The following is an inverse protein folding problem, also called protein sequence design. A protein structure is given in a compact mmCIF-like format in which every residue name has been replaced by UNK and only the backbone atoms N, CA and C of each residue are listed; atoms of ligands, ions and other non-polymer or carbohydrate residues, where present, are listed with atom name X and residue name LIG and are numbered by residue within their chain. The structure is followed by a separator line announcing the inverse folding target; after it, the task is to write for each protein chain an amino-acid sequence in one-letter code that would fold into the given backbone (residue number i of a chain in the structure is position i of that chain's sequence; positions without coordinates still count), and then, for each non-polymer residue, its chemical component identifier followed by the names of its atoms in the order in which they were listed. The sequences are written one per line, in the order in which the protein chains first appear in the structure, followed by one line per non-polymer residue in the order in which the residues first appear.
data_IF_957915421306
#
_entry.id   IF_957915421306
#
_cell.length_a   1.000
_cell.length_b   1.000
_cell.length_c   1.000
_cell.angle_alpha   90.00
_cell.angle_beta   90.00
_cell.angle_gamma   90.00
#
_symmetry.space_group_name_H-M   'P 1'
#
loop_
_entity.id
_entity.type
_entity.pdbx_description
1 polymer ?
#
# COMPACT_ATOMS: atom_id res chain seq x y z
N UNK A 1 -17.16 5.06 40.44
CA UNK A 1 -16.15 3.75 41.87
C UNK A 1 -15.50 2.55 41.24
N UNK A 2 -16.36 1.57 40.65
CA UNK A 2 -16.28 0.70 40.22
C UNK A 2 -14.57 0.65 39.55
N UNK A 3 -14.04 1.64 38.60
CA UNK A 3 -12.97 1.69 38.03
C UNK A 3 -11.62 1.50 38.82
N UNK A 4 -11.51 2.09 39.88
CA UNK A 4 -10.82 2.51 41.26
C UNK A 4 -9.80 1.12 41.42
N UNK A 5 -11.22 -0.03 41.39
CA UNK A 5 -11.02 -1.50 42.53
C UNK A 5 -10.15 -2.20 41.25
N UNK A 6 -10.01 -2.26 39.79
CA UNK A 6 -9.51 -2.95 38.75
C UNK A 6 -8.44 -2.34 38.63
N UNK A 7 -7.44 -1.63 38.83
CA UNK A 7 -6.06 -0.55 38.75
C UNK A 7 -5.62 -1.42 39.85
N UNK A 8 -6.27 -1.55 41.56
CA UNK A 8 -4.99 -2.19 42.86
C UNK A 8 -5.17 -3.64 42.36
N UNK A 9 -6.18 -4.23 41.68
CA UNK A 9 -5.83 -5.69 41.63
C UNK A 9 -5.06 -6.29 40.69
N UNK A 10 -5.01 -5.55 39.18
CA UNK A 10 -3.82 -5.79 38.74
C UNK A 10 -2.60 -5.33 38.31
N UNK A 11 -2.55 -4.30 39.48
CA UNK A 11 -0.86 -3.94 39.99
C UNK A 11 -0.61 -4.67 40.87
N UNK A 12 -1.33 -5.56 41.77
CA UNK A 12 -0.92 -6.37 43.15
C UNK A 12 -0.49 -7.71 42.53
N UNK A 13 -1.22 -8.29 40.87
CA UNK A 13 -1.00 -9.12 40.23
C UNK A 13 0.34 -8.83 39.66
N UNK A 14 0.75 -8.19 38.61
CA UNK A 14 1.99 -7.78 38.37
C UNK A 14 3.23 -7.69 39.16
N UNK A 15 2.67 -6.77 39.87
CA UNK A 15 3.85 -6.64 41.32
C UNK A 15 3.75 -7.80 42.13
N UNK A 16 3.47 -8.81 42.66
CA UNK A 16 3.44 -10.33 42.62
C UNK A 16 4.05 -11.27 41.83
N UNK A 17 3.96 -10.62 40.32
CA UNK A 17 5.22 -12.01 39.30
C UNK A 17 5.95 -11.57 38.65
N UNK A 18 5.85 -10.16 39.08
CA UNK A 18 7.78 -9.47 38.80
C UNK A 18 8.29 -9.80 39.75
N UNK A 19 7.61 -9.92 40.90
CA UNK A 19 8.33 -10.16 42.71
C UNK A 19 9.25 -11.31 42.19
N UNK A 20 7.92 -12.61 41.60
CA UNK A 20 8.17 -13.96 41.49
C UNK A 20 9.58 -14.46 40.77
N UNK A 21 9.51 -13.84 40.10
CA UNK A 21 10.73 -14.19 38.49
C UNK A 21 12.29 -13.22 38.93
N UNK A 22 12.08 -12.33 40.26
CA UNK A 22 13.25 -11.42 40.09
C UNK A 22 13.67 -11.26 41.65
N UNK A 23 12.80 -11.72 42.91
CA UNK A 23 12.21 -11.35 43.96
C UNK A 23 13.72 -12.21 44.66
N UNK A 24 14.80 -13.30 44.11
CA UNK A 24 15.86 -13.94 44.65
C UNK A 24 16.50 -13.14 44.39
N UNK A 25 16.48 -12.01 43.55
CA UNK A 25 17.53 -11.04 43.69
C UNK A 25 17.77 -9.65 44.01
N UNK A 26 17.15 -9.42 44.78
CA UNK A 26 16.93 -8.19 46.39
C UNK A 26 17.57 -7.83 46.43
N UNK A 27 18.99 -8.02 47.06
CA UNK A 27 20.10 -8.03 48.02
C UNK A 27 21.52 -7.83 46.96
N UNK A 28 21.57 -7.83 45.99
CA UNK A 28 22.51 -7.41 44.78
C UNK A 28 21.77 -6.39 43.80
N UNK A 29 21.58 -5.62 44.16
CA UNK A 29 21.73 -4.21 43.03
C UNK A 29 22.65 -3.38 42.41
N UNK A 30 23.61 -3.18 43.48
CA UNK A 30 24.73 -2.90 43.21
C UNK A 30 26.39 -3.84 42.24
N UNK A 31 25.36 -4.71 42.22
CA UNK A 31 26.46 -5.85 40.64
C UNK A 31 25.66 -5.74 39.93
N UNK A 32 24.93 -4.94 39.78
CA UNK A 32 23.99 -5.13 37.97
C UNK A 32 24.98 -3.99 37.09
N UNK A 33 24.81 -4.84 35.74
CA UNK A 33 25.76 -3.92 34.70
C UNK A 33 24.74 -2.30 34.63
N UNK A 34 25.52 -1.42 34.50
CA UNK A 34 24.57 -0.52 33.94
C UNK A 34 23.12 -0.42 33.52
N UNK A 35 23.25 -0.94 32.35
CA UNK A 35 22.07 -1.32 31.42
C UNK A 35 20.81 -2.00 32.00
N UNK A 36 21.15 -2.98 32.92
CA UNK A 36 20.12 -3.58 33.39
C UNK A 36 19.77 -2.72 34.49
N UNK A 37 20.53 -1.84 35.35
CA UNK A 37 19.74 -1.16 36.22
C UNK A 37 19.11 0.15 36.03
N UNK A 38 19.66 0.50 34.62
CA UNK A 38 18.89 1.27 33.85
C UNK A 38 17.55 1.05 33.60
N UNK A 39 17.00 -0.42 33.03
CA UNK A 39 15.79 -0.97 32.84
C UNK A 39 14.60 -1.15 33.94
N UNK A 40 15.23 -1.85 34.73
CA UNK A 40 14.91 -1.48 35.85
C UNK A 40 13.87 -0.87 36.55
N UNK A 41 14.55 0.56 36.40
CA UNK A 41 14.20 1.70 36.80
C UNK A 41 12.95 2.05 36.03
N UNK A 42 13.04 1.88 34.57
CA UNK A 42 11.70 1.77 33.34
C UNK A 42 10.99 1.21 33.66
N UNK A 43 11.11 -0.27 34.39
CA UNK A 43 10.43 -1.34 34.99
C UNK A 43 9.85 -0.57 36.06
N UNK A 44 10.03 0.26 37.28
CA UNK A 44 9.67 0.35 38.09
C UNK A 44 8.62 1.83 37.90
N UNK A 45 9.05 3.00 37.16
CA UNK A 45 8.34 3.91 36.38
C UNK A 45 6.61 3.12 36.04
N UNK A 46 7.10 2.28 34.96
CA UNK A 46 5.50 1.55 34.73
C UNK A 46 4.90 1.17 35.61
N UNK A 47 5.57 0.14 36.64
CA UNK A 47 4.47 0.28 37.89
C UNK A 47 4.29 0.97 38.44
N UNK A 48 5.04 2.50 38.82
CA UNK A 48 4.39 3.54 39.23
C UNK A 48 2.97 4.27 38.27
N UNK A 49 2.66 3.97 37.69
CA UNK A 49 1.75 4.33 36.08
C UNK A 49 2.26 5.22 35.30
N UNK A 50 3.40 5.52 34.54
CA UNK A 50 4.53 5.74 33.43
C UNK A 50 3.70 5.09 32.25
N UNK A 51 2.92 5.33 31.58
CA UNK A 51 3.12 5.28 29.79
C UNK A 51 3.97 4.77 29.33
N UNK A 52 4.43 6.04 29.56
CA UNK A 52 6.26 6.11 28.52
C UNK A 52 6.93 4.71 28.78
N UNK A 53 7.10 5.23 30.07
CA UNK A 53 7.99 3.40 30.23
C UNK A 53 7.23 2.50 30.29
N UNK A 54 5.57 2.08 30.40
CA UNK A 54 5.18 0.47 30.27
C UNK A 54 5.15 0.62 28.70
N UNK A 55 4.88 1.36 27.95
CA UNK A 55 5.09 1.24 26.41
C UNK A 55 7.10 1.05 25.83
N UNK A 56 7.75 1.66 27.11
CA UNK A 56 9.40 1.76 26.49
C UNK A 56 9.36 0.18 27.05
N UNK A 57 9.24 -0.71 28.46
CA UNK A 57 9.34 -2.10 28.74
C UNK A 57 8.62 -3.25 27.57
N UNK A 58 7.16 -2.40 27.46
CA UNK A 58 6.91 -3.47 25.92
C UNK A 58 7.84 -3.59 25.35
N UNK A 59 8.42 -2.99 24.53
CA UNK A 59 8.97 -2.62 23.60
C UNK A 59 10.14 -3.79 23.92
N UNK A 60 10.93 -3.43 24.93
CA UNK A 60 12.07 -4.19 24.92
C UNK A 60 11.75 -5.46 25.10
N UNK A 61 11.03 -5.84 25.59
CA UNK A 61 10.69 -7.73 26.17
C UNK A 61 9.69 -7.68 24.83
N UNK A 62 9.53 -7.60 23.87
CA UNK A 62 8.73 -7.62 22.08
C UNK A 62 9.77 -7.84 21.18
N UNK A 63 10.43 -7.03 21.14
CA UNK A 63 11.55 -6.59 19.78
C UNK A 63 13.07 -6.86 20.07
N UNK A 64 13.38 -6.50 22.16
CA UNK A 64 14.75 -6.77 21.90
C UNK A 64 15.30 -5.34 21.79
N UNK A 65 14.68 -4.46 20.98
CA UNK A 65 15.38 -3.43 20.71
C UNK A 65 15.61 -1.96 21.82
N UNK A 66 16.51 -1.57 22.52
CA UNK A 66 16.82 -0.70 22.65
C UNK A 66 18.34 -0.29 23.07
N UNK A 67 18.82 -1.70 23.08
CA UNK A 67 20.53 -1.46 22.69
C UNK A 67 20.66 -2.45 22.18
N UNK A 68 21.89 -2.93 21.55
CA UNK A 68 22.14 -4.55 21.23
C UNK A 68 22.29 -5.65 22.13
N UNK A 69 22.49 -4.99 23.36
CA UNK A 69 22.44 -5.81 24.49
C UNK A 69 21.38 -6.35 25.26
N UNK A 70 20.01 -5.90 24.77
CA UNK A 70 18.96 -6.14 25.03
C UNK A 70 18.25 -7.64 24.33
N UNK A 71 18.68 -8.03 23.21
CA UNK A 71 18.19 -8.96 22.53
C UNK A 71 18.03 -9.88 23.63
N UNK A 72 18.63 -10.65 24.77
CA UNK A 72 18.57 -11.51 25.89
C UNK A 72 17.56 -11.51 26.30
N UNK A 73 16.60 -9.61 26.65
CA UNK A 73 15.71 -9.57 27.20
C UNK A 73 14.26 -10.05 26.46
N UNK A 74 14.35 -10.44 25.55
CA UNK A 74 13.09 -10.96 24.30
C UNK A 74 12.21 -12.51 24.99
N UNK A 75 11.23 -11.92 25.67
CA UNK A 75 10.59 -12.70 26.29
C UNK A 75 8.87 -12.88 25.76
N UNK A 76 8.19 -13.68 24.54
CA UNK A 76 6.95 -13.43 23.95
C UNK A 76 5.80 -13.77 25.41
N UNK A 77 6.05 -14.46 26.44
CA UNK A 77 4.70 -14.11 27.47
C UNK A 77 5.09 -13.00 28.48
N UNK A 78 6.36 -11.89 28.56
CA UNK A 78 6.52 -10.67 28.93
C UNK A 78 6.06 -9.98 27.67
N UNK A 79 6.18 -9.80 26.72
CA UNK A 79 5.77 -8.84 25.65
C UNK A 79 4.27 -8.98 25.55
N UNK A 80 3.33 -10.17 25.84
CA UNK A 80 1.87 -9.98 25.78
C UNK A 80 1.54 -9.16 27.35
N UNK A 81 2.17 -9.97 28.14
CA UNK A 81 1.66 -8.98 29.55
C UNK A 81 2.26 -7.44 29.70
N UNK A 82 3.06 -7.09 29.35
CA UNK A 82 3.43 -5.65 29.16
C UNK A 82 2.68 -5.00 28.48
N UNK A 83 2.32 -5.20 27.04
CA UNK A 83 1.31 -4.59 26.40
C UNK A 83 -0.04 -4.80 26.67
N UNK A 84 -0.30 -5.56 27.60
CA UNK A 84 -2.00 -5.36 27.94
C UNK A 84 -1.75 -4.46 29.77
N UNK A 85 -0.70 -3.88 30.05
CA UNK A 85 -1.00 -3.37 30.83
C UNK A 85 -0.46 -2.17 30.27
N UNK A 86 0.18 -1.85 29.32
CA UNK A 86 0.53 -0.26 28.94
C UNK A 86 -0.77 -0.03 27.95
N UNK A 87 -1.86 -0.77 27.45
CA UNK A 87 -3.21 -0.56 26.75
C UNK A 87 -4.14 -0.56 28.18
N UNK A 88 -4.26 -1.23 29.28
CA UNK A 88 -4.42 -1.14 30.24
C UNK A 88 -4.40 0.29 30.87
N UNK A 89 -3.45 0.82 30.86
CA UNK A 89 -3.01 2.47 31.15
C UNK A 89 -3.53 3.28 30.12
N UNK A 90 -3.46 3.49 29.40
CA UNK A 90 -3.36 4.05 27.92
C UNK A 90 -4.96 4.41 28.00
N UNK A 91 -6.11 3.12 28.13
CA UNK A 91 -7.82 3.30 28.37
C UNK A 91 -7.86 3.99 29.37
N UNK A 92 -7.08 3.99 30.23
CA UNK A 92 -7.48 4.78 31.55
C UNK A 92 -7.25 6.26 31.84
N UNK A 93 -5.91 6.63 31.28
CA UNK A 93 -5.28 8.06 31.40
C UNK A 93 -6.41 8.95 30.88
N UNK A 94 -7.60 8.75 30.56
CA UNK A 94 -8.58 10.02 29.96
C UNK A 94 -8.43 11.46 29.63
N UNK A 95 -7.17 11.81 28.98
CA UNK A 95 -6.94 12.32 28.16
C UNK A 95 -5.79 13.60 28.92
N UNK A 96 -4.84 13.34 29.09
CA UNK A 96 -3.85 14.09 29.18
C UNK A 96 -2.37 14.40 28.02
N UNK A 97 -2.52 13.78 26.88
CA UNK A 97 -1.76 13.85 25.99
C UNK A 97 -2.56 14.73 24.93
N UNK A 98 -2.23 16.32 24.80
CA UNK A 98 -2.67 16.61 24.03
C UNK A 98 -2.82 16.91 22.83
N UNK A 99 -1.59 15.88 21.85
CA UNK A 99 -1.83 15.38 20.76
C UNK A 99 -2.36 14.31 20.30
N UNK A 100 -3.47 13.68 20.00
CA UNK A 100 -4.52 12.75 19.78
C UNK A 100 -3.74 12.12 18.61
N UNK A 101 -2.77 12.78 17.63
CA UNK A 101 -2.15 11.51 17.03
C UNK A 101 -0.89 10.65 17.72
N UNK A 102 -0.51 10.92 18.28
CA UNK A 102 0.57 10.13 19.59
C UNK A 102 0.36 9.33 19.39
N UNK A 103 -1.33 9.28 20.85
CA UNK A 103 -1.93 8.05 21.34
C UNK A 103 -2.49 6.62 20.15
N UNK A 104 -2.30 7.17 19.53
CA UNK A 104 -3.02 6.30 17.87
C UNK A 104 -1.57 5.44 17.75
N UNK A 105 -0.83 6.27 17.47
CA UNK A 105 0.43 5.75 17.14
C UNK A 105 1.43 4.93 18.17
N UNK A 106 0.65 5.20 19.29
CA UNK A 106 1.47 4.34 20.50
C UNK A 106 0.67 2.83 20.70
N UNK A 107 -0.49 3.01 20.12
CA UNK A 107 -1.46 1.65 19.98
C UNK A 107 -1.35 0.76 18.88
N UNK A 108 -0.75 1.52 18.14
CA UNK A 108 -0.17 0.95 16.33
C UNK A 108 1.07 0.30 16.89
N UNK A 109 2.21 0.63 17.39
CA UNK A 109 3.47 0.58 18.05
C UNK A 109 3.63 -1.05 18.83
N UNK A 110 2.73 -0.92 19.80
CA UNK A 110 2.36 -1.82 21.04
C UNK A 110 1.95 -3.01 20.32
N UNK A 111 0.73 -3.09 19.51
CA UNK A 111 0.04 -4.10 19.13
C UNK A 111 1.08 -4.66 17.99
N UNK A 112 1.92 -3.95 16.87
CA UNK A 112 3.08 -3.95 16.11
C UNK A 112 4.04 -4.76 17.47
N UNK A 113 4.70 -4.75 17.96
CA UNK A 113 5.58 -5.54 18.99
C UNK A 113 4.55 -6.60 19.25
N UNK A 114 4.04 -6.64 19.58
CA UNK A 114 3.12 -8.31 19.85
C UNK A 114 3.10 -8.94 18.39
N UNK A 115 3.20 -8.50 17.71
CA UNK A 115 3.14 -9.23 16.27
C UNK A 115 5.43 -9.79 15.80
N UNK A 116 5.84 -9.11 15.85
CA UNK A 116 7.62 -8.73 15.42
C UNK A 116 8.34 -9.68 16.53
N UNK A 117 7.36 -9.65 17.93
CA UNK A 117 8.23 -10.95 18.91
C UNK A 117 8.42 -12.46 18.59
N UNK A 118 7.35 -12.62 17.84
CA UNK A 118 6.72 -14.06 17.70
C UNK A 118 6.33 -14.43 16.16
N UNK A 119 6.94 -14.77 14.92
CA UNK A 119 6.40 -15.01 14.28
C UNK A 119 5.64 -16.23 13.99
N UNK A 120 5.29 -17.39 14.69
CA UNK A 120 5.42 -18.75 14.62
C UNK A 120 3.34 -18.92 14.88
N UNK A 121 2.73 -17.82 15.39
CA UNK A 121 1.44 -17.20 15.41
C UNK A 121 1.09 -16.11 15.89
N UNK A 122 0.65 -15.38 14.60
CA UNK A 122 0.52 -14.01 15.09
C UNK A 122 -1.10 -13.66 15.84
N UNK A 123 -1.71 -14.77 16.24
CA UNK A 123 -2.88 -14.69 16.62
C UNK A 123 -3.14 -15.68 17.63
N UNK A 124 -2.18 -16.17 18.35
CA UNK A 124 -2.64 -17.10 19.74
C UNK A 124 -3.81 -16.42 20.49
N UNK A 125 -4.23 -17.00 21.49
CA UNK A 125 -5.36 -16.58 22.01
C UNK A 125 -5.35 -15.43 23.15
N UNK A 126 -3.94 -15.14 23.30
CA UNK A 126 -3.38 -14.23 24.25
C UNK A 126 -3.11 -12.92 23.53
N UNK A 127 -2.60 -12.97 22.29
CA UNK A 127 -2.66 -11.63 21.19
C UNK A 127 -3.72 -11.53 21.33
N UNK A 128 -5.00 -11.96 20.43
CA UNK A 128 -6.35 -11.91 19.94
C UNK A 128 -6.91 -10.84 21.45
N UNK A 129 -6.83 -11.43 22.33
CA UNK A 129 -7.49 -10.99 23.74
C UNK A 129 -7.21 -9.35 24.08
N UNK A 130 -5.51 -9.11 23.58
CA UNK A 130 -5.40 -7.73 24.16
C UNK A 130 -5.62 -7.05 22.79
N UNK A 131 -5.81 -7.12 21.67
CA UNK A 131 -6.44 -6.94 20.50
C UNK A 131 -8.11 -5.72 20.98
N UNK A 132 -8.90 -6.95 21.26
CA UNK A 132 -10.27 -6.63 22.04
C UNK A 132 -9.99 -5.99 22.68
N UNK A 133 -8.93 -6.13 24.10
CA UNK A 133 -9.15 -5.09 24.72
C UNK A 133 -9.41 -3.26 24.53
N UNK A 134 -7.92 -3.38 23.45
CA UNK A 134 -8.24 -2.18 22.56
C UNK A 134 -9.32 -2.05 21.41
N UNK A 135 -9.54 -2.60 20.65
CA UNK A 135 -11.59 -2.36 20.54
C UNK A 135 -12.09 -2.27 21.50
N UNK A 136 -12.33 -3.08 22.41
CA UNK A 136 -13.17 -2.24 23.71
C UNK A 136 -12.77 -0.58 24.29
N UNK A 137 -11.63 -0.15 24.05
CA UNK A 137 -11.54 1.06 24.57
C UNK A 137 -12.42 2.20 23.93
N UNK A 138 -12.77 1.91 22.00
CA UNK A 138 -13.63 2.76 21.67
C UNK A 138 -13.48 4.20 21.17
N UNK A 139 -12.03 4.81 21.49
CA UNK A 139 -11.49 6.65 21.59
C UNK A 139 -11.54 6.36 19.76
N UNK A 140 -11.34 8.07 19.49
CA UNK A 140 -11.06 7.77 17.73
C UNK A 140 -9.25 7.20 18.02
N UNK A 141 -8.63 7.27 19.25
CA UNK A 141 -7.02 7.11 19.18
C UNK A 141 -7.00 5.43 19.27
N UNK A 142 -7.37 5.03 20.34
CA UNK A 142 -7.64 3.25 19.64
C UNK A 142 -8.06 2.92 18.08
N UNK A 143 -9.01 3.41 17.60
CA UNK A 143 -9.32 3.09 16.34
C UNK A 143 -8.16 3.03 15.43
N UNK A 144 -7.84 4.38 15.40
CA UNK A 144 -6.44 5.35 14.68
C UNK A 144 -5.72 4.07 14.64
N UNK A 145 -4.49 3.04 16.01
CA UNK A 145 -4.11 2.96 16.20
C UNK A 145 -4.19 1.33 15.51
N UNK A 146 -5.60 1.12 15.93
CA UNK A 146 -5.91 -0.53 15.41
C UNK A 146 -6.22 -0.53 13.77
N UNK A 147 -6.59 0.88 13.23
CA UNK A 147 -6.65 0.93 11.40
C UNK A 147 -5.50 0.70 11.09
N UNK A 148 -4.03 1.52 11.74
CA UNK A 148 -3.01 1.55 11.37
C UNK A 148 -1.94 -0.05 11.54
N UNK A 149 -2.76 -0.65 13.11
CA UNK A 149 -2.56 -2.00 12.94
C UNK A 149 -2.74 -3.31 11.86
N UNK A 150 -3.90 -2.86 11.01
CA UNK A 150 -4.89 -3.74 9.97
C UNK A 150 -4.30 -3.26 9.00
N UNK A 151 -3.70 -1.85 8.81
CA UNK A 151 -3.20 -1.29 7.45
C UNK A 151 -1.88 -2.40 7.51
N UNK A 152 -0.67 -2.77 8.14
CA UNK A 152 0.14 -3.08 8.02
C UNK A 152 0.13 -4.88 8.36
N UNK A 153 -0.87 -5.11 9.19
CA UNK A 153 -0.90 -6.49 9.55
C UNK A 153 -2.21 -7.27 9.10
N UNK A 154 -2.75 -6.57 8.25
CA UNK A 154 -3.98 -7.79 7.38
C UNK A 154 -3.77 -8.94 7.12
N UNK A 155 -3.90 -10.31 7.67
CA UNK A 155 -3.19 -11.36 7.58
C UNK A 155 -4.70 -12.35 7.04
N UNK A 156 -6.06 -11.94 7.97
CA UNK A 156 -7.39 -12.33 7.92
C UNK A 156 -8.45 -11.55 7.21
N UNK A 157 -9.32 -12.26 6.83
CA UNK A 157 -10.36 -11.67 6.36
C UNK A 157 -11.32 -10.63 7.47
N UNK A 158 -11.20 -10.91 8.36
CA UNK A 158 -11.86 -10.84 9.60
C UNK A 158 -11.04 -9.00 9.95
N UNK A 159 -9.60 -9.08 9.99
CA UNK A 159 -9.33 -8.30 9.98
C UNK A 159 -9.10 -7.04 8.81
N UNK A 160 -9.73 -7.30 7.45
CA UNK A 160 -10.14 -6.72 6.39
C UNK A 160 -11.12 -6.23 7.01
N UNK A 161 -11.99 -6.60 7.27
CA UNK A 161 -13.66 -6.45 8.00
C UNK A 161 -13.13 -5.37 8.77
N UNK A 162 -12.81 -5.10 9.86
CA UNK A 162 -11.94 -4.85 11.22
C UNK A 162 -11.62 -3.12 10.24
N UNK A 163 -10.87 -3.49 9.82
CA UNK A 163 -9.97 -2.24 8.88
C UNK A 163 -11.40 -1.27 7.97
N UNK A 164 -11.92 -1.90 7.43
CA UNK A 164 -12.99 -1.51 6.42
C UNK A 164 -14.14 -0.86 7.59
N UNK A 165 -14.74 -1.11 8.76
CA UNK A 165 -15.53 -0.52 9.28
C UNK A 165 -14.51 0.37 10.14
N UNK A 166 -13.71 0.45 11.01
CA UNK A 166 -13.15 1.61 11.47
C UNK A 166 -12.90 2.56 10.04
N UNK A 167 -12.32 2.26 9.10
CA UNK A 167 -12.41 3.31 7.94
C UNK A 167 -13.39 4.17 7.70
N UNK A 168 -14.72 3.41 7.86
CA UNK A 168 -15.67 4.21 7.35
C UNK A 168 -16.13 5.19 8.60
N UNK A 169 -16.28 4.67 9.78
CA UNK A 169 -16.34 5.03 10.86
C UNK A 169 -15.22 6.90 10.84
N UNK A 170 -13.92 6.33 11.19
CA UNK A 170 -13.16 7.70 10.93
C UNK A 170 -13.69 8.55 9.42
N UNK A 171 -13.48 7.92 8.73
CA UNK A 171 -14.18 8.66 7.23
C UNK A 171 -15.54 9.53 7.98
N UNK A 172 -16.40 9.21 8.39
CA UNK A 172 -17.61 9.87 8.72
C UNK A 172 -17.31 10.45 9.56
N UNK A 173 -16.74 10.76 10.87
CA UNK A 173 -16.30 11.56 11.55
C UNK A 173 -15.21 12.78 11.23
N UNK A 174 -14.02 12.20 11.04
CA UNK A 174 -12.97 13.28 10.76
C UNK A 174 -12.64 13.85 9.25
N UNK A 175 -13.61 12.92 8.05
CA UNK A 175 -12.82 13.25 6.47
C UNK A 175 -11.77 13.64 6.16
N UNK A 176 -10.87 12.42 6.72
CA UNK A 176 -9.16 12.29 6.49
C UNK A 176 -9.12 11.46 4.91
N UNK A 177 -8.75 12.14 4.55
CA UNK A 177 -8.34 11.45 2.60
C UNK A 177 -7.92 9.84 3.34
N UNK A 178 -7.12 9.58 4.01
CA UNK A 178 -6.78 8.56 4.12
C UNK A 178 -7.71 7.52 4.48
N UNK A 179 -8.52 7.51 5.96
CA UNK A 179 -9.49 6.40 6.12
C UNK A 179 -10.65 6.54 5.10
N UNK A 180 -11.23 7.55 4.55
CA UNK A 180 -12.01 7.86 3.56
C UNK A 180 -11.70 7.18 1.93
N UNK A 181 -10.32 7.20 1.67
CA UNK A 181 -9.72 6.61 0.37
C UNK A 181 -9.86 4.36 0.60
N UNK A 182 -9.66 4.59 1.94
CA UNK A 182 -9.69 2.81 2.04
C UNK A 182 -10.82 2.33 2.47
N UNK A 183 -11.68 3.40 3.25
CA UNK A 183 -12.94 2.85 2.75
C UNK A 183 -13.76 2.91 1.14
N UNK A 184 -13.79 3.99 0.38
CA UNK A 184 -13.33 3.99 -1.41
C UNK A 184 -13.10 2.92 -1.67
N UNK A 185 -11.80 2.48 -1.94
CA UNK A 185 -11.49 0.85 -2.03
C UNK A 185 -11.91 0.00 -2.31
N UNK A 186 -12.33 -0.64 -0.66
CA UNK A 186 -13.32 -1.25 -0.75
C UNK A 186 -14.94 -1.09 -1.05
N UNK A 187 -15.26 -0.24 -0.93
CA UNK A 187 -16.80 0.25 -1.86
C UNK A 187 -16.42 -0.15 -3.26
N UNK A 188 -15.09 -0.02 -4.19
CA UNK A 188 -14.92 -0.09 -5.39
C UNK A 188 -15.01 -1.71 -5.67
N UNK A 189 -14.23 -2.59 -4.74
CA UNK A 189 -13.92 -4.13 -4.63
C UNK A 189 -15.09 -4.39 -4.31
N UNK A 190 -15.94 -4.07 -3.88
CA UNK A 190 -17.59 -4.61 -3.62
C UNK A 190 -18.88 -4.46 -4.86
N UNK A 191 -18.12 -3.83 -5.89
CA UNK A 191 -19.09 -3.18 -7.03
C UNK A 191 -19.84 -1.75 -6.78
N UNK A 192 -19.51 -1.13 -5.60
CA UNK A 192 -20.61 -0.35 -4.86
C UNK A 192 -19.82 1.38 -5.21
N UNK A 193 -19.72 1.20 -7.16
CA UNK A 193 -18.80 2.44 -8.02
C UNK A 193 -19.42 3.58 -8.02
N UNK A 194 -20.61 4.01 -7.61
CA UNK A 194 -20.97 4.93 -7.21
C UNK A 194 -20.78 6.09 -6.12
N UNK A 195 -20.97 4.93 -4.98
CA UNK A 195 -20.75 5.12 -3.52
C UNK A 195 -18.97 5.32 -3.38
N UNK A 196 -18.22 4.81 -4.18
CA UNK A 196 -16.94 4.82 -4.25
C UNK A 196 -16.27 5.92 -4.52
N UNK A 197 -16.65 6.33 -5.80
CA UNK A 197 -16.89 7.96 -6.56
C UNK A 197 -17.16 8.99 -6.02
N UNK A 198 -18.63 9.11 -5.27
CA UNK A 198 -19.17 9.89 -4.23
C UNK A 198 -17.74 10.07 -3.31
N UNK A 199 -17.01 9.30 -2.62
CA UNK A 199 -16.94 9.19 -1.59
C UNK A 199 -15.40 10.01 -2.23
N UNK A 200 -14.78 9.46 -3.18
CA UNK A 200 -13.09 9.98 -3.46
C UNK A 200 -13.83 11.41 -3.99
N UNK A 201 -14.34 11.61 -4.54
CA UNK A 201 -15.03 13.69 -5.00
C UNK A 201 -14.35 14.02 -3.65
N UNK A 202 -15.39 13.85 -2.75
CA UNK A 202 -15.84 14.53 -1.06
C UNK A 202 -14.50 14.71 -0.17
N UNK A 203 -13.85 13.31 -0.38
CA UNK A 203 -12.35 13.47 0.29
C UNK A 203 -11.40 13.22 -0.20
N UNK A 204 -11.59 13.31 -1.78
CA UNK A 204 -9.67 13.37 -2.11
C UNK A 204 -9.01 11.36 -2.14
N UNK A 205 -8.14 11.69 -2.61
CA UNK A 205 -7.34 10.06 -2.73
C UNK A 205 -6.24 10.29 -1.73
N UNK A 206 -5.58 8.97 -1.15
CA UNK A 206 -4.38 8.76 -0.35
C UNK A 206 -4.08 8.06 -1.10
N UNK A 207 -3.13 7.93 -1.38
CA UNK A 207 -1.42 6.76 -1.74
C UNK A 207 -2.07 6.09 -3.62
N UNK A 208 -1.43 5.20 -4.32
CA UNK A 208 -1.53 4.88 -5.05
C UNK A 208 -2.80 4.25 -5.96
N UNK A 209 -3.08 3.61 -4.88
CA UNK A 209 -4.46 2.33 -5.25
C UNK A 209 -5.78 3.16 -5.27
N UNK A 210 -5.99 4.10 -4.37
CA UNK A 210 -7.06 4.74 -4.70
C UNK A 210 -6.94 5.66 -5.74
N UNK A 211 -6.25 6.27 -6.20
CA UNK A 211 -5.61 7.74 -7.12
C UNK A 211 -6.15 6.45 -8.66
N UNK A 212 -5.53 5.22 -8.53
CA UNK A 212 -5.86 4.27 -9.68
C UNK A 212 -7.45 4.31 -9.86
N UNK A 213 -8.01 3.42 -8.80
CA UNK A 213 -9.41 3.20 -8.38
C UNK A 213 -10.54 4.73 -8.81
N UNK A 214 -9.97 5.45 -8.62
CA UNK A 214 -10.46 6.92 -8.51
C UNK A 214 -10.19 7.57 -10.51
N UNK A 215 -9.53 6.84 -11.07
CA UNK A 215 -8.99 7.35 -12.70
C UNK A 215 -10.12 5.97 -12.98
N UNK A 216 -10.40 4.56 -12.59
CA UNK A 216 -10.95 3.55 -13.81
C UNK A 216 -12.65 4.16 -13.48
N UNK A 217 -13.10 4.71 -12.32
CA UNK A 217 -14.10 5.01 -12.56
C UNK A 217 -14.29 6.43 -12.82
N UNK A 218 -13.51 7.24 -13.43
CA UNK A 218 -13.46 8.46 -14.40
C UNK A 218 -13.43 8.31 -15.48
N UNK A 219 -12.91 6.64 -16.18
CA UNK A 219 -13.05 6.23 -17.34
C UNK A 219 -13.89 5.23 -17.87
N UNK A 220 -14.59 4.89 -16.57
CA UNK A 220 -15.74 3.90 -17.04
C UNK A 220 -16.64 4.53 -15.94
N UNK A 221 -17.26 5.42 -15.70
CA UNK A 221 -18.30 5.80 -14.68
C UNK A 221 -19.65 4.98 -14.65
N UNK A 222 -20.11 4.84 -13.61
CA UNK A 222 -21.28 4.55 -12.46
C UNK A 222 -22.23 4.81 -14.08
N UNK A 223 -23.41 4.60 -14.15
CA UNK A 223 -24.55 4.24 -15.03
C UNK A 223 -25.33 5.93 -14.43
N UNK A 224 -25.03 6.64 -15.50
CA UNK A 224 -25.65 8.22 -15.44
C UNK A 224 -24.76 9.05 -14.96
N UNK A 225 -23.58 8.63 -15.41
CA UNK A 225 -22.30 9.78 -15.19
C UNK A 225 -21.29 9.55 -17.08
N UNK A 226 -21.17 11.26 -16.95
CA UNK A 226 -20.27 11.17 -18.33
C UNK A 226 -19.11 10.97 -18.03
N UNK A 227 -17.98 10.04 -18.66
CA UNK A 227 -17.05 9.48 -18.78
C UNK A 227 -15.72 10.74 -18.49
N UNK A 228 -14.83 10.95 -17.86
CA UNK A 228 -13.78 12.13 -17.73
C UNK A 228 -12.67 11.83 -17.95
N UNK A 229 -12.26 11.53 -19.31
CA UNK A 229 -10.84 11.09 -19.42
C UNK A 229 -9.61 11.39 -19.00
N UNK A 230 -9.67 12.51 -18.93
CA UNK A 230 -8.86 13.73 -18.81
C UNK A 230 -8.49 13.90 -17.17
N UNK A 231 -9.34 13.85 -16.46
CA UNK A 231 -9.17 13.68 -15.03
C UNK A 231 -8.91 12.13 -14.72
N UNK A 232 -9.12 11.34 -15.28
CA UNK A 232 -8.41 10.11 -15.35
C UNK A 232 -7.12 9.51 -15.33
N UNK A 233 -7.02 10.48 -16.59
CA UNK A 233 -5.37 10.58 -17.38
C UNK A 233 -4.46 10.89 -16.28
N UNK A 234 -4.99 12.44 -15.40
CA UNK A 234 -4.24 13.00 -14.45
C UNK A 234 -4.12 12.62 -13.18
N UNK A 235 -4.96 11.76 -12.64
CA UNK A 235 -5.09 10.68 -11.68
C UNK A 235 -4.40 9.20 -11.74
N UNK A 236 -4.05 8.94 -12.77
CA UNK A 236 -3.36 7.25 -13.18
C UNK A 236 -2.05 7.90 -13.36
N UNK A 237 -1.17 9.55 -13.67
CA UNK A 237 -0.23 9.14 -13.84
C UNK A 237 0.28 9.87 -12.35
N UNK A 238 -0.37 10.22 -11.80
CA UNK A 238 -0.41 10.32 -9.92
C UNK A 238 0.07 9.37 -9.22
N UNK A 239 -0.73 8.13 -9.99
CA UNK A 239 -1.11 6.79 -8.95
C UNK A 239 0.29 6.33 -9.03
N UNK A 240 0.55 6.47 -10.91
CA UNK A 240 2.09 5.98 -11.08
C UNK A 240 3.12 6.49 -10.32
N UNK A 241 3.38 7.47 -10.22
CA UNK A 241 4.60 8.65 -9.76
C UNK A 241 4.71 7.56 -8.26
N UNK A 242 3.55 7.62 -7.68
CA UNK A 242 3.47 7.56 -5.83
C UNK A 242 3.89 6.27 -5.68
N UNK A 243 3.26 5.02 -6.72
CA UNK A 243 3.68 3.96 -6.84
C UNK A 243 4.98 3.59 -7.33
N UNK A 244 5.39 3.96 -8.00
CA UNK A 244 7.34 4.15 -8.59
C UNK A 244 8.23 4.62 -7.29
N UNK A 245 7.76 5.49 -6.97
CA UNK A 245 8.87 5.69 -5.52
C UNK A 245 8.56 5.02 -4.19
N UNK A 246 7.05 4.66 -3.80
CA UNK A 246 7.15 3.46 -3.25
C UNK A 246 7.66 2.04 -3.13
N UNK A 247 8.08 1.98 -4.38
CA UNK A 247 8.47 0.61 -5.23
C UNK A 247 9.90 0.48 -4.82
N UNK A 248 10.58 1.79 -5.31
CA UNK A 248 11.65 2.17 -5.17
C UNK A 248 12.57 2.31 -3.73
N UNK A 249 11.66 3.00 -2.93
CA UNK A 249 11.98 3.19 -1.53
C UNK A 249 11.71 1.80 -0.83
N UNK A 250 11.48 0.73 -1.55
CA UNK A 250 10.55 -0.97 -0.38
C UNK A 250 12.44 -2.22 -0.76
N UNK A 251 12.38 -1.83 -2.04
CA UNK A 251 12.76 -3.50 -3.08
C UNK A 251 13.78 -2.97 -3.99
N UNK A 252 14.10 -1.05 -4.04
CA UNK A 252 15.19 -0.49 -4.65
C UNK A 252 14.55 -0.69 -6.43
N UNK A 253 14.75 0.20 -7.22
CA UNK A 253 14.48 0.90 -8.94
C UNK A 253 14.63 -0.31 -9.59
N UNK A 254 15.58 -1.39 -9.58
CA UNK A 254 15.61 -2.55 -10.52
C UNK A 254 15.00 -4.04 -9.35
N UNK A 255 14.39 -4.11 -8.43
CA UNK A 255 13.69 -5.35 -8.43
C UNK A 255 12.72 -5.77 -9.39
N UNK A 256 12.75 -7.20 -9.95
CA UNK A 256 11.79 -7.40 -10.78
C UNK A 256 10.24 -7.19 -10.67
N UNK A 257 9.52 -7.02 -9.09
CA UNK A 257 9.00 -6.20 -8.37
C UNK A 257 8.20 -5.10 -9.44
N UNK A 258 9.09 -4.17 -9.48
CA UNK A 258 8.90 -3.02 -9.86
C UNK A 258 9.17 -2.71 -11.17
N UNK A 259 10.15 -3.49 -12.04
CA UNK A 259 9.83 -3.68 -13.53
C UNK A 259 8.42 -4.47 -13.98
N UNK A 260 8.11 -5.31 -13.46
CA UNK A 260 6.61 -6.18 -13.95
C UNK A 260 5.42 -5.29 -13.42
N UNK A 261 6.08 -4.25 -12.45
CA UNK A 261 4.31 -3.60 -12.01
C UNK A 261 4.60 -2.02 -13.05
N UNK A 262 5.88 -1.88 -13.75
CA UNK A 262 6.15 -0.50 -14.47
C UNK A 262 5.47 -0.89 -15.55
N UNK A 263 5.70 -2.31 -16.22
CA UNK A 263 5.51 -2.48 -17.63
C UNK A 263 3.55 -2.40 -17.31
N UNK A 264 3.00 -3.14 -16.91
CA UNK A 264 1.39 -3.81 -16.61
C UNK A 264 0.70 -1.97 -16.59
N UNK A 265 1.36 -0.97 -15.70
CA UNK A 265 1.11 0.28 -15.49
C UNK A 265 1.34 1.19 -16.49
N UNK A 266 1.88 0.95 -17.27
CA UNK A 266 2.15 1.21 -18.79
C UNK A 266 1.49 1.24 -19.52
N UNK A 267 1.13 -0.17 -20.13
CA UNK A 267 0.25 -0.58 -21.07
C UNK A 267 -1.43 0.00 -20.55
N UNK A 268 -1.87 0.54 -19.04
CA UNK A 268 -3.31 0.87 -18.66
C UNK A 268 -3.05 3.01 -19.62
N UNK A 269 -1.75 3.64 -18.54
CA UNK A 269 -1.74 4.40 -19.09
C UNK A 269 -1.88 5.25 -20.24
N UNK A 270 -1.63 4.10 -21.21
CA UNK A 270 -1.52 3.83 -22.79
C UNK A 270 -3.11 4.05 -23.21
N UNK A 271 -4.08 3.27 -22.31
CA UNK A 271 -5.50 3.04 -22.67
C UNK A 271 -6.21 4.41 -22.74
N UNK A 272 -5.84 4.57 -21.31
CA UNK A 272 -6.16 5.96 -21.17
C UNK A 272 -5.75 7.35 -22.16
N UNK A 273 -4.45 7.50 -22.12
CA UNK A 273 -3.88 8.42 -23.30
C UNK A 273 -4.72 8.38 -24.69
N UNK A 274 -5.13 7.12 -25.31
CA UNK A 274 -5.19 6.69 -26.45
C UNK A 274 -7.12 7.45 -26.28
N UNK A 275 -7.85 6.80 -25.25
CA UNK A 275 -9.03 7.76 -24.79
C UNK A 275 -9.25 8.84 -24.69
N UNK A 276 -8.51 9.45 -24.24
CA UNK A 276 -8.33 11.13 -23.47
C UNK A 276 -7.92 11.79 -25.22
N UNK A 277 -6.33 11.04 -26.37
CA UNK A 277 -6.68 11.60 -27.48
C UNK A 277 -7.64 11.62 -28.57
N UNK A 278 -8.56 10.19 -28.62
CA UNK A 278 -9.23 10.05 -29.16
C UNK A 278 -10.84 11.17 -29.21
N UNK A 279 -11.05 11.33 -27.60
CA UNK A 279 -12.18 12.14 -27.30
C UNK A 279 -11.52 13.85 -27.91
N UNK A 280 -10.74 14.31 -27.79
CA UNK A 280 -10.70 15.53 -28.24
C UNK A 280 -10.20 15.70 -29.80
N UNK A 281 -10.37 14.49 -30.49
CA UNK A 281 -10.30 14.90 -31.65
C UNK A 281 -11.90 14.23 -32.41
N UNK A 282 -13.32 14.14 -31.78
CA UNK A 282 -13.94 13.54 -32.34
C UNK A 282 -14.86 15.06 -32.93
N UNK A 283 -14.06 16.28 -32.85
CA UNK A 283 -14.85 17.16 -33.66
C UNK A 283 -13.85 17.60 -35.27
N UNK A 284 -13.10 16.46 -35.66
CA UNK A 284 -12.42 16.69 -36.36
C UNK A 284 -12.92 15.42 -37.46
N UNK A 285 -12.75 15.62 -38.78
CA UNK A 285 -13.40 14.76 -40.12
C UNK A 285 -12.33 13.40 -39.66
N UNK A 286 -13.12 12.38 -40.27
CA UNK A 286 -12.33 11.07 -40.26
C UNK A 286 -10.77 10.93 -40.77
N UNK A 287 -10.93 12.16 -41.80
CA UNK A 287 -9.70 11.33 -42.88
C UNK A 287 -8.30 12.16 -42.17
N UNK A 288 -9.16 13.70 -41.70
CA UNK A 288 -7.65 14.42 -41.14
C UNK A 288 -7.17 13.63 -39.80
N UNK A 289 -8.12 13.07 -38.89
CA UNK A 289 -7.88 12.07 -37.96
C UNK A 289 -6.84 11.07 -38.05
N UNK A 290 -6.63 10.35 -39.30
CA UNK A 290 -5.96 9.30 -39.54
C UNK A 290 -4.99 10.34 -39.59
N UNK A 291 -4.81 11.35 -40.56
CA UNK A 291 -3.59 11.63 -40.93
C UNK A 291 -2.51 12.43 -39.74
N UNK A 292 -3.48 12.80 -38.89
CA UNK A 292 -3.07 13.38 -37.84
C UNK A 292 -2.13 11.83 -36.84
N UNK A 293 -2.99 11.20 -36.84
CA UNK A 293 -2.51 10.05 -35.82
C UNK A 293 -1.50 9.04 -36.96
N UNK A 294 -1.39 9.09 -38.27
CA UNK A 294 0.02 8.93 -38.94
C UNK A 294 1.18 9.69 -39.08
N UNK A 295 0.96 10.93 -38.79
CA UNK A 295 1.93 11.93 -38.32
C UNK A 295 2.17 11.52 -37.01
N UNK A 296 1.76 11.45 -36.15
CA UNK A 296 2.38 11.38 -34.40
C UNK A 296 2.99 10.22 -34.63
N UNK A 297 2.66 8.56 -35.15
CA UNK A 297 3.23 7.39 -35.12
C UNK A 297 4.36 8.11 -35.41
N UNK A 298 4.74 8.55 -36.43
CA UNK A 298 6.38 9.00 -37.49
C UNK A 298 6.94 9.92 -36.25
N UNK A 299 6.50 10.69 -36.16
CA UNK A 299 6.97 11.79 -35.14
C UNK A 299 7.73 10.91 -33.79
N UNK A 300 6.60 10.20 -33.16
CA UNK A 300 7.06 9.35 -31.91
C UNK A 300 8.24 8.64 -32.16
N UNK A 301 8.24 7.89 -33.49
CA UNK A 301 9.17 6.58 -33.60
C UNK A 301 10.08 7.30 -34.43
N UNK A 302 10.10 8.52 -34.53
CA UNK A 302 11.76 9.13 -35.21
C UNK A 302 12.39 9.94 -33.75
N UNK A 303 11.64 9.92 -32.73
CA UNK A 303 12.02 10.36 -31.39
C UNK A 303 12.42 9.38 -30.32
N UNK A 304 12.35 8.13 -31.23
CA UNK A 304 12.75 6.60 -30.30
C UNK A 304 11.70 6.81 -28.83
N UNK A 305 10.41 7.37 -28.76
CA UNK A 305 9.24 7.35 -27.49
C UNK A 305 8.51 6.36 -28.25
N UNK A 306 8.58 5.12 -27.89
CA UNK A 306 8.01 3.82 -28.56
C UNK A 306 6.76 3.86 -27.60
N UNK A 307 6.94 4.51 -26.62
CA UNK A 307 5.48 4.16 -25.61
C UNK A 307 4.10 5.12 -26.43
N UNK A 308 4.55 6.37 -26.48
CA UNK A 308 3.83 7.21 -27.24
C UNK A 308 3.18 6.82 -28.55
N UNK A 309 4.26 6.47 -29.10
CA UNK A 309 4.18 6.12 -30.82
C UNK A 309 3.02 4.47 -30.87
N UNK A 310 2.85 4.15 -29.68
CA UNK A 310 2.33 2.69 -29.44
C UNK A 310 0.70 3.43 -29.28
N UNK A 311 0.65 4.44 -28.74
CA UNK A 311 -0.87 5.06 -28.18
C UNK A 311 -1.23 5.20 -29.89
N UNK A 312 -1.23 6.18 -31.11
CA UNK A 312 -1.31 6.21 -31.89
C UNK A 312 -1.21 5.04 -32.99
N UNK A 313 -0.75 3.98 -32.68
CA UNK A 313 -0.94 2.63 -33.34
C UNK A 313 -2.46 1.84 -33.03
N UNK A 314 -2.45 2.09 -31.88
CA UNK A 314 -3.65 1.44 -31.41
C UNK A 314 -4.67 2.96 -31.58
N UNK A 315 -5.16 3.88 -31.65
CA UNK A 315 -5.72 4.90 -32.34
C UNK A 315 -6.08 4.46 -33.61
N UNK A 316 -5.07 4.13 -34.91
CA UNK A 316 -5.29 4.00 -35.98
C UNK A 316 -6.36 2.48 -36.07
N UNK A 317 -5.77 1.80 -35.17
CA UNK A 317 -6.57 0.07 -35.38
C UNK A 317 -8.14 0.80 -34.93
N UNK A 318 -8.11 1.30 -33.76
CA UNK A 318 -9.78 1.90 -33.56
C UNK A 318 -10.45 2.41 -34.66
N UNK A 319 -9.72 2.95 -35.62
CA UNK A 319 -10.63 3.82 -36.58
C UNK A 319 -10.11 2.51 -37.93
N UNK A 320 -10.15 2.00 -37.81
CA UNK A 320 -10.54 0.18 -38.82
C UNK A 320 -8.97 1.00 -39.98
N UNK A 321 -8.02 1.18 -39.16
CA UNK A 321 -6.68 1.36 -40.55
C UNK A 321 -6.19 0.29 -40.58
N UNK A 322 -6.22 -0.30 -41.37
CA UNK A 322 -5.26 -1.52 -42.03
C UNK A 322 -3.87 -0.67 -42.27
N UNK A 323 -2.68 -1.31 -41.14
CA UNK A 323 -1.89 -1.25 -40.87
C UNK A 323 -1.07 -1.27 -42.02
N UNK A 324 -0.21 -1.00 -43.21
CA UNK A 324 0.90 -1.25 -44.09
C UNK A 324 1.82 -2.43 -43.41
N UNK A 325 2.39 -3.13 -44.07
CA UNK A 325 3.24 -3.97 -43.17
C UNK A 325 4.72 -3.18 -43.10
N UNK A 326 4.98 -2.04 -43.07
CA UNK A 326 5.91 -1.25 -42.77
C UNK A 326 5.73 -0.68 -41.76
N UNK A 327 4.65 -0.35 -41.18
CA UNK A 327 3.78 0.59 -40.13
C UNK A 327 3.73 -1.10 -39.18
N UNK A 328 3.58 -1.93 -39.55
CA UNK A 328 3.24 -3.36 -38.78
C UNK A 328 4.81 -3.61 -37.99
N UNK A 329 5.55 -3.51 -39.04
CA UNK A 329 6.82 -3.42 -38.53
C UNK A 329 7.72 -2.83 -37.46
N UNK A 330 6.86 -1.40 -37.58
CA UNK A 330 7.97 -0.56 -36.80
C UNK A 330 6.69 -0.30 -35.30
N UNK A 331 5.66 -1.02 -35.86
CA UNK A 331 4.72 -1.29 -34.07
C UNK A 331 5.16 -2.72 -33.57
N UNK A 332 5.99 -3.61 -34.16
CA UNK A 332 6.67 -4.24 -33.39
C UNK A 332 8.07 -3.93 -32.69
N UNK A 333 8.86 -3.43 -33.65
CA UNK A 333 9.99 -2.70 -32.80
C UNK A 333 9.35 -1.94 -31.68
N UNK A 334 8.10 -1.43 -31.79
CA UNK A 334 7.50 -0.04 -30.41
C UNK A 334 7.40 -1.06 -29.37
N UNK A 335 6.65 -1.87 -29.47
CA UNK A 335 6.75 -3.21 -28.68
C UNK A 335 7.73 -3.71 -27.95
N UNK A 336 8.94 -4.06 -28.90
CA UNK A 336 10.05 -4.55 -28.27
C UNK A 336 11.01 -4.03 -27.84
N UNK A 337 10.94 -2.27 -28.04
CA UNK A 337 11.53 -1.23 -26.99
C UNK A 337 10.97 -0.90 -25.62
N UNK A 338 9.35 -1.74 -25.50
CA UNK A 338 8.44 -1.25 -24.55
C UNK A 338 8.47 -2.58 -23.56
N UNK A 339 9.18 -3.66 -23.73
CA UNK A 339 9.50 -5.04 -23.13
C UNK A 339 7.98 -5.33 -23.21
N UNK A 340 7.19 -5.82 -24.22
CA UNK A 340 6.23 -6.10 -24.96
C UNK A 340 6.49 -7.45 -25.22
N UNK A 341 7.00 -8.06 -25.09
CA UNK A 341 8.27 -9.21 -25.99
C UNK A 341 6.95 -10.18 -26.81
N UNK A 342 5.88 -10.63 -25.85
CA UNK A 342 4.65 -10.88 -26.54
C UNK A 342 3.83 -11.19 -27.90
N UNK A 343 3.78 -9.24 -27.35
CA UNK A 343 3.17 -8.86 -28.63
C UNK A 343 4.26 -8.53 -29.88
N UNK A 344 5.13 -8.31 -29.24
CA UNK A 344 6.64 -7.54 -30.07
C UNK A 344 6.22 -9.27 -31.08
N UNK A 345 6.50 -10.27 -30.86
CA UNK A 345 6.61 -11.40 -31.24
C UNK A 345 5.40 -11.52 -32.15
N UNK A 346 4.33 -11.27 -31.77
CA UNK A 346 3.16 -11.46 -32.66
C UNK A 346 3.24 -10.53 -33.70
N UNK A 347 2.99 -9.53 -33.71
CA UNK A 347 3.28 -8.33 -34.37
C UNK A 347 4.51 -8.79 -35.64
N UNK A 348 5.86 -9.19 -35.18
CA UNK A 348 6.49 -9.62 -35.89
C UNK A 348 6.46 -10.70 -36.95
N UNK A 349 5.73 -11.89 -36.21
CA UNK A 349 5.08 -13.28 -36.94
C UNK A 349 3.96 -12.48 -38.07
N UNK A 350 3.14 -11.22 -38.06
CA UNK A 350 2.42 -10.95 -38.64
C UNK A 350 2.70 -10.21 -39.58
N UNK A 351 4.00 -9.24 -39.47
CA UNK A 351 4.69 -8.67 -40.76
C UNK A 351 5.32 -9.73 -41.68
N UNK A 352 5.99 -10.76 -41.01
CA UNK A 352 7.02 -11.92 -41.96
C UNK A 352 5.57 -12.29 -42.69
N UNK A 353 4.67 -12.89 -42.26
CA UNK A 353 4.21 -13.38 -43.07
C UNK A 353 3.20 -12.60 -44.27
N UNK A 354 2.78 -11.19 -43.96
CA UNK A 354 2.20 -10.30 -45.12
C UNK A 354 2.98 -9.69 -46.02
N UNK A 355 4.10 -9.52 -45.54
CA UNK A 355 5.53 -8.92 -46.43
C UNK A 355 6.16 -9.98 -47.25
N UNK A 356 6.41 -11.31 -46.66
CA UNK A 356 6.76 -12.32 -47.16
C UNK A 356 8.69 -11.93 -47.18
N UNK A 357 9.55 -12.73 -47.67
CA UNK A 357 10.61 -12.85 -47.63
C UNK A 357 11.56 -11.49 -48.84
N UNK A 358 10.85 -11.07 -49.38
CA UNK A 358 11.31 -9.57 -49.68
C UNK A 358 10.78 -8.33 -49.51
N UNK A 359 10.41 -8.44 -47.93
CA UNK A 359 10.15 -7.50 -47.35
C UNK A 359 11.14 -6.41 -46.91
N UNK A 360 11.41 -5.09 -46.75
CA UNK A 360 12.20 -4.09 -46.28
C UNK A 360 13.04 -4.96 -45.19
N UNK A 361 12.23 -4.95 -44.14
CA UNK A 361 12.80 -5.27 -42.51
C UNK A 361 13.08 -6.95 -42.13
N UNK A 362 12.47 -7.96 -43.81
CA UNK A 362 12.70 -9.33 -43.33
C UNK A 362 13.55 -9.75 -42.06
N UNK A 363 15.07 -9.46 -42.95
CA UNK A 363 15.95 -9.87 -42.26
C UNK A 363 16.46 -9.25 -40.74
N UNK A 364 15.86 -8.05 -40.47
CA UNK A 364 15.70 -7.39 -38.94
C UNK A 364 14.33 -8.07 -38.02
N UNK A 365 13.53 -8.62 -38.77
CA UNK A 365 12.34 -8.73 -38.06
C UNK A 365 12.68 -10.29 -37.61
N UNK A 366 13.50 -11.26 -38.22
CA UNK A 366 14.00 -12.26 -37.45
C UNK A 366 14.59 -11.98 -36.72
N UNK A 367 15.53 -11.18 -36.75
CA UNK A 367 16.70 -10.72 -35.95
C UNK A 367 16.40 -10.87 -34.33
N UNK A 368 15.27 -10.01 -34.64
CA UNK A 368 14.17 -9.82 -33.52
C UNK A 368 13.86 -10.92 -32.62
N UNK A 369 12.70 -11.83 -33.30
CA UNK A 369 12.55 -12.78 -33.06
C UNK A 369 13.35 -13.79 -32.05
N UNK A 370 14.81 -14.00 -33.04
CA UNK A 370 15.52 -14.68 -32.52
C UNK A 370 15.83 -14.56 -31.33
N UNK A 371 16.41 -13.19 -30.78
CA UNK A 371 16.45 -12.12 -29.82
C UNK A 371 15.40 -12.06 -28.61
N UNK A 372 14.24 -12.35 -29.06
CA UNK A 372 12.80 -12.39 -27.82
C UNK A 372 13.00 -14.00 -27.90
N UNK A 373 13.42 -15.00 -28.19
CA UNK A 373 13.63 -16.42 -28.18
C UNK A 373 14.66 -16.63 -26.78
N UNK A 374 15.34 -15.84 -26.45
CA UNK A 374 16.63 -15.87 -26.14
C UNK A 374 16.65 -15.39 -24.79
N UNK A 375 15.54 -14.68 -24.60
CA UNK A 375 15.33 -14.39 -23.40
C UNK A 375 14.64 -15.73 -22.72
#
# INVERSE_FOLDING_TARGET
MRYFWVNNLIRNSLGVIALLGVSSLMLACSSLPPEKRSFQREIDKALSGSDAAATTVAKVYCRGEYYKLFKTYKNPSQCVKWVDYAVTILGTSGGQYKDSGYLGEVYFWTLSDLIHGDMASHYDAAKVKVIEKVEAIRTDDSKRGLWLFYNEYSRHDKDKSRRTTISKEMCDKRGEAEYCSYYADRLYDNDRNLEALKLYEKSGTSGAESKFNLSQLYLHPPKGRDSEPEKALTLMKSAYVTWLNSCDERYGASSTECVDMKGRRDARLFEIQAEVAFKQDVGLDRSIRLDKYKVAVTHYLKSKKYFEALVYFDLLERMDYQLPASMSFFKAEAYFHTDETDKARSVYQQYLNSAGKKGAYYRTALERLNEINAL
#
